data_IF_027838678258
#
_entry.id   IF_027838678258
#
_cell.length_a   1.000
_cell.length_b   1.000
_cell.length_c   1.000
_cell.angle_alpha   90.00
_cell.angle_beta   90.00
_cell.angle_gamma   90.00
#
_symmetry.space_group_name_H-M   'P 1'
#
loop_
_entity.id
_entity.type
_entity.pdbx_description
1 polymer ?
#
# COMPACT_ATOMS: atom_id res chain seq x y z
N UNK A 1 -4.37 -19.42 -11.07
CA UNK A 1 -4.30 -17.69 -11.32
C UNK A 1 -3.31 -16.91 -11.38
N UNK A 2 -3.77 -16.18 -12.01
CA UNK A 2 -2.36 -15.53 -13.08
C UNK A 2 -1.86 -14.16 -11.74
N UNK A 3 -0.38 -14.22 -12.21
CA UNK A 3 0.27 -13.04 -10.98
C UNK A 3 -0.62 -11.84 -10.82
N UNK A 4 -1.37 -10.95 -12.11
CA UNK A 4 -2.31 -9.94 -12.01
C UNK A 4 -3.27 -10.29 -11.16
N UNK A 5 -3.73 -11.11 -11.17
CA UNK A 5 -5.21 -11.37 -10.41
C UNK A 5 -4.53 -11.28 -8.96
N UNK A 6 -3.51 -12.13 -8.38
CA UNK A 6 -2.72 -12.82 -7.22
C UNK A 6 -2.09 -11.46 -6.47
N UNK A 7 -1.23 -10.96 -7.31
CA UNK A 7 -0.55 -10.08 -6.25
C UNK A 7 -0.60 -8.92 -6.90
N UNK A 8 -1.06 -8.13 -7.92
CA UNK A 8 -1.57 -6.96 -8.04
C UNK A 8 -3.16 -6.72 -7.65
N UNK A 9 -3.79 -7.40 -7.61
CA UNK A 9 -5.29 -7.55 -7.87
C UNK A 9 -5.67 -7.60 -6.35
N UNK A 10 -5.07 -8.93 -6.02
CA UNK A 10 -5.58 -9.51 -4.60
C UNK A 10 -4.56 -8.62 -3.13
N UNK A 11 -3.52 -8.47 -3.71
CA UNK A 11 -2.48 -7.71 -2.69
C UNK A 11 -2.30 -6.56 -2.53
N UNK A 12 -1.36 -5.80 -3.39
CA UNK A 12 -1.35 -4.65 -3.94
C UNK A 12 -2.28 -3.52 -3.58
N UNK A 13 -3.21 -4.17 -4.79
CA UNK A 13 -4.56 -3.11 -4.89
C UNK A 13 -5.10 -2.98 -3.86
N UNK A 14 -5.78 -4.53 -3.25
CA UNK A 14 -6.83 -4.26 -2.15
C UNK A 14 -6.27 -3.95 -1.00
N UNK A 15 -4.79 -3.91 -1.04
CA UNK A 15 -4.25 -2.90 0.30
C UNK A 15 -4.60 -1.25 0.15
N UNK A 16 -3.90 -1.15 -1.09
CA UNK A 16 -4.53 0.07 -0.97
C UNK A 16 -5.69 1.07 -1.33
N UNK A 17 -6.55 0.29 -1.95
CA UNK A 17 -8.12 0.41 -2.23
C UNK A 17 -8.40 0.77 -0.82
N UNK A 18 -8.37 -0.40 0.29
CA UNK A 18 -9.35 -0.15 1.47
C UNK A 18 -8.55 0.51 2.24
N UNK A 19 -7.53 0.80 2.66
CA UNK A 19 -6.46 1.84 2.98
C UNK A 19 -7.12 3.26 2.79
N UNK A 20 -7.05 3.65 1.30
CA UNK A 20 -7.60 4.92 1.04
C UNK A 20 -9.28 5.13 1.17
N UNK A 21 -10.18 3.89 0.82
CA UNK A 21 -11.66 3.68 0.89
C UNK A 21 -12.11 4.39 2.64
N UNK A 22 -11.20 3.61 3.10
CA UNK A 22 -11.52 3.46 4.60
C UNK A 22 -11.50 5.23 5.39
N UNK A 23 -9.91 5.40 5.14
CA UNK A 23 -9.80 7.00 5.57
C UNK A 23 -10.71 8.03 5.29
N UNK A 24 -11.27 8.01 3.92
CA UNK A 24 -12.30 8.61 3.09
C UNK A 24 -13.46 8.59 3.98
N UNK A 25 -14.18 7.21 3.92
CA UNK A 25 -15.30 6.96 4.95
C UNK A 25 -15.31 7.47 6.16
N UNK A 26 -14.44 7.27 6.93
CA UNK A 26 -14.47 6.70 8.53
C UNK A 26 -13.82 8.11 9.10
N UNK A 27 -13.07 8.55 9.11
CA UNK A 27 -12.13 9.91 9.07
C UNK A 27 -11.94 11.13 8.04
N UNK A 28 -12.96 11.63 7.29
CA UNK A 28 -13.12 12.31 6.64
C UNK A 28 -11.94 12.83 5.39
N UNK A 29 -11.03 11.12 5.30
CA UNK A 29 -10.04 11.61 4.27
C UNK A 29 -9.03 12.58 4.92
N UNK A 30 -9.30 12.24 5.85
CA UNK A 30 -7.90 13.29 7.34
C UNK A 30 -6.66 12.25 7.64
N UNK A 31 -5.80 12.74 7.55
CA UNK A 31 -4.41 11.93 8.42
C UNK A 31 -4.22 12.50 9.29
N UNK A 32 -4.70 11.07 10.43
CA UNK A 32 -4.47 11.40 11.75
C UNK A 32 -3.20 11.47 12.39
N UNK A 33 -2.81 11.33 13.65
CA UNK A 33 -1.47 11.85 14.43
C UNK A 33 -0.92 10.04 14.89
N UNK A 34 -0.15 9.37 14.27
CA UNK A 34 0.53 8.39 14.58
C UNK A 34 2.24 8.65 15.19
N UNK A 35 2.31 9.83 15.79
CA UNK A 35 3.64 10.07 16.19
C UNK A 35 3.82 9.30 17.86
N UNK A 36 2.92 8.49 18.10
CA UNK A 36 3.28 7.81 19.31
C UNK A 36 2.16 6.65 19.13
N UNK A 37 3.17 5.89 18.78
CA UNK A 37 2.56 3.54 18.90
C UNK A 37 2.19 3.39 19.81
N UNK A 38 0.94 3.63 20.30
CA UNK A 38 0.29 3.07 21.33
C UNK A 38 0.64 1.19 21.68
N UNK A 39 0.72 0.75 20.50
CA UNK A 39 0.06 -0.93 20.80
C UNK A 39 1.31 -1.30 19.91
N UNK A 40 1.88 -2.83 21.05
CA UNK A 40 2.88 -3.94 20.34
C UNK A 40 3.04 -4.07 18.79
N UNK A 41 1.78 -4.46 18.41
CA UNK A 41 1.54 -4.69 16.82
C UNK A 41 1.89 -3.36 16.11
N UNK A 42 2.18 -2.35 16.47
CA UNK A 42 2.61 -1.39 15.61
C UNK A 42 3.55 -0.52 15.68
N UNK A 43 4.24 -1.08 16.96
CA UNK A 43 5.62 -0.97 17.04
C UNK A 43 6.33 -2.04 15.69
N UNK A 44 5.68 -3.27 15.93
CA UNK A 44 5.97 -4.51 15.02
C UNK A 44 5.89 -4.22 13.60
N UNK A 45 4.73 -3.53 13.16
CA UNK A 45 4.63 -2.86 11.85
C UNK A 45 5.51 -2.15 11.59
N UNK A 46 5.48 -0.80 12.26
CA UNK A 46 6.66 -0.23 11.83
C UNK A 46 8.49 -1.25 11.42
N UNK A 47 8.65 -1.66 12.66
CA UNK A 47 10.19 -2.62 12.33
C UNK A 47 9.63 -3.50 11.05
N UNK A 48 8.81 -4.48 11.02
CA UNK A 48 8.64 -4.87 9.59
C UNK A 48 8.91 -4.62 8.37
N UNK A 49 8.26 -3.11 8.11
CA UNK A 49 7.93 -2.20 6.80
C UNK A 49 9.53 -1.89 6.80
N UNK A 50 9.96 -1.43 7.65
CA UNK A 50 11.52 -0.67 8.11
C UNK A 50 12.40 -2.11 7.34
N UNK A 51 12.38 -3.33 8.04
CA UNK A 51 13.14 -4.44 7.29
C UNK A 51 12.91 -4.61 5.92
N UNK A 52 12.18 -4.28 5.61
CA UNK A 52 11.58 -5.01 3.78
C UNK A 52 11.97 -3.41 3.15
N UNK A 53 11.71 -2.32 3.46
CA UNK A 53 12.46 -1.45 2.75
C UNK A 53 14.29 -1.34 2.69
N UNK A 54 14.45 -1.48 3.54
CA UNK A 54 16.02 -2.14 3.92
C UNK A 54 16.77 -3.19 2.78
N UNK A 55 15.38 -3.92 3.23
CA UNK A 55 16.00 -5.12 1.62
C UNK A 55 15.57 -5.11 -0.04
N UNK A 56 14.61 -3.83 -0.15
CA UNK A 56 14.49 -3.30 -1.44
C UNK A 56 15.50 -2.59 -1.82
N UNK A 57 16.43 -1.41 -0.51
CA UNK A 57 16.99 -0.45 -0.96
C UNK A 57 18.75 -1.01 -1.63
N UNK A 58 18.90 -1.98 -0.79
CA UNK A 58 19.77 -3.17 -0.96
C UNK A 58 20.13 -4.01 -1.96
N UNK A 59 18.37 -4.63 -2.62
CA UNK A 59 18.46 -5.02 -4.01
C UNK A 59 18.90 -4.33 -5.04
N UNK A 60 18.06 -2.92 -5.08
CA UNK A 60 17.79 -2.33 -5.91
C UNK A 60 19.60 -1.47 -6.11
N UNK A 61 20.31 -1.28 -4.84
CA UNK A 61 21.36 -1.04 -5.06
C UNK A 61 22.67 -2.10 -6.09
N UNK A 62 22.29 -3.31 -5.82
CA UNK A 62 22.90 -4.44 -6.37
C UNK A 62 22.10 -4.85 -7.99
N UNK A 63 21.49 -4.07 -8.18
CA UNK A 63 20.14 -4.28 -9.78
C UNK A 63 19.68 -5.19 -9.65
N UNK A 64 19.22 -6.13 -8.40
CA UNK A 64 18.64 -7.30 -8.34
C UNK A 64 17.08 -6.64 -8.53
N UNK A 65 16.00 -6.61 -9.55
CA UNK A 65 15.29 -5.98 -9.34
C UNK A 65 14.03 -6.77 -9.20
N UNK A 66 14.39 -8.19 -9.04
CA UNK A 66 13.44 -9.22 -9.14
C UNK A 66 13.27 -9.39 -7.96
N UNK A 67 14.01 -9.19 -7.25
CA UNK A 67 14.39 -9.51 -5.37
C UNK A 67 13.56 -7.91 -4.88
N UNK A 68 13.83 -6.53 -5.27
CA UNK A 68 13.48 -5.57 -4.91
C UNK A 68 11.92 -5.66 -5.07
N UNK A 69 11.51 -5.40 -6.38
CA UNK A 69 9.93 -6.10 -6.70
C UNK A 69 8.93 -7.27 -5.77
N UNK A 70 10.03 -8.05 -5.06
CA UNK A 70 9.14 -8.91 -4.38
C UNK A 70 9.46 -8.14 -2.56
N UNK A 71 10.29 -7.36 -2.29
CA UNK A 71 10.54 -6.76 -1.04
C UNK A 71 8.98 -5.74 -1.15
N UNK A 72 8.58 -5.21 -1.94
CA UNK A 72 7.47 -4.33 -2.17
C UNK A 72 6.40 -4.76 -2.40
N UNK A 73 5.80 -5.83 -2.99
CA UNK A 73 4.75 -6.82 -2.67
C UNK A 73 4.37 -7.49 -1.00
N UNK A 74 6.00 -7.82 -0.41
CA UNK A 74 5.77 -8.26 1.11
C UNK A 74 5.19 -7.13 1.73
N UNK A 75 5.96 -5.72 1.32
CA UNK A 75 5.41 -4.42 2.16
C UNK A 75 3.92 -4.78 2.30
N UNK A 76 3.17 -4.70 0.93
CA UNK A 76 2.10 -4.80 1.13
C UNK A 76 0.99 -5.52 1.26
N UNK A 77 1.71 -6.70 1.79
CA UNK A 77 1.07 -8.28 2.35
C UNK A 77 1.10 -8.19 3.66
N UNK A 78 2.19 -7.55 4.23
CA UNK A 78 1.92 -6.90 5.78
C UNK A 78 1.20 -6.07 6.27
N UNK A 79 0.62 -4.77 4.99
CA UNK A 79 0.00 -3.74 5.09
C UNK A 79 -1.15 -4.36 5.39
N UNK A 80 -1.80 -5.60 4.25
CA UNK A 80 -2.96 -6.25 4.27
C UNK A 80 -3.87 -7.07 6.13
N UNK A 81 -2.33 -7.76 6.29
CA UNK A 81 -2.03 -9.06 7.47
C UNK A 81 -2.27 -7.61 8.80
N UNK A 82 -1.82 -6.00 8.69
CA UNK A 82 -1.97 -5.57 9.64
C UNK A 82 -3.64 -4.52 9.75
N UNK A 83 -4.29 -4.71 8.85
CA UNK A 83 -5.53 -4.18 8.95
C UNK A 83 -6.17 -4.94 9.25
N UNK A 84 -6.10 -6.75 8.70
CA UNK A 84 -6.39 -7.51 9.49
C UNK A 84 -6.80 -8.16 11.19
N UNK A 85 -5.58 -7.74 11.04
CA UNK A 85 -5.37 -8.11 12.20
C UNK A 85 -5.56 -6.91 13.66
N UNK A 86 -5.77 -5.68 13.54
CA UNK A 86 -5.96 -4.16 13.66
C UNK A 86 -7.66 -4.12 13.50
N UNK A 87 -8.74 -4.59 12.62
CA UNK A 87 -9.99 -4.39 12.50
C UNK A 87 -10.58 -3.40 12.48
N UNK A 88 -9.94 -2.43 12.23
CA UNK A 88 -9.90 -0.86 12.00
C UNK A 88 -11.55 -0.51 11.70
N UNK A 89 -12.64 -1.50 11.04
CA UNK A 89 -13.67 -1.13 11.16
C UNK A 89 -14.44 -1.51 11.82
N UNK A 90 -14.34 -2.34 12.80
CA UNK A 90 -15.19 -2.56 14.28
C UNK A 90 -14.33 -1.58 15.46
N UNK A 91 -13.02 -1.36 15.32
CA UNK A 91 -13.03 -0.48 16.68
C UNK A 91 -13.09 1.29 16.37
N UNK A 92 -13.04 1.11 15.28
CA UNK A 92 -13.91 2.39 14.99
C UNK A 92 -15.08 3.26 15.24
N UNK A 93 -15.88 2.26 16.24
CA UNK A 93 -17.37 2.08 16.28
C UNK A 93 -17.23 1.55 17.89
N UNK A 94 -16.40 1.70 18.53
CA UNK A 94 -15.77 1.24 19.79
C UNK A 94 -15.50 2.64 20.74
N UNK A 95 -15.40 2.17 21.97
CA UNK A 95 -14.55 3.05 22.80
C UNK A 95 -13.70 4.34 22.31
N UNK A 96 -13.66 5.33 22.95
CA UNK A 96 -12.48 6.35 22.13
C UNK A 96 -11.25 6.12 22.09
N UNK A 97 -10.87 5.03 22.87
CA UNK A 97 -9.16 4.20 22.63
C UNK A 97 -9.80 3.50 21.82
N UNK A 98 -10.49 2.75 21.62
CA UNK A 98 -10.51 1.82 20.13
C UNK A 98 -10.82 2.44 18.99
N UNK A 99 -11.32 3.86 19.00
CA UNK A 99 -11.33 4.57 17.97
C UNK A 99 -9.73 5.16 17.65
N UNK A 100 -9.15 5.64 18.25
CA UNK A 100 -8.29 6.01 18.47
C UNK A 100 -7.02 4.97 18.03
N UNK A 101 -7.01 3.81 18.43
CA UNK A 101 -6.35 2.78 17.86
C UNK A 101 -6.73 2.57 16.49
N UNK A 102 -7.75 2.42 15.79
CA UNK A 102 -8.55 2.33 14.44
C UNK A 102 -7.70 3.54 13.63
N UNK A 103 -7.87 4.71 14.12
CA UNK A 103 -7.14 6.26 13.30
C UNK A 103 -5.48 6.11 12.96
N UNK A 104 -4.33 6.06 14.27
CA UNK A 104 -3.67 4.71 13.86
C UNK A 104 -3.36 4.02 12.88
N UNK A 105 -3.94 3.11 13.16
CA UNK A 105 -3.98 1.74 11.88
C UNK A 105 -4.03 2.32 10.88
N UNK A 106 -4.77 3.46 10.54
CA UNK A 106 -4.85 3.46 9.16
C UNK A 106 -4.01 4.65 9.06
N UNK A 107 -3.68 5.27 10.09
CA UNK A 107 -2.88 6.36 9.32
C UNK A 107 -1.92 5.43 9.32
N UNK A 108 -1.02 4.89 9.72
CA UNK A 108 0.12 3.90 9.30
C UNK A 108 -0.10 3.42 8.11
N UNK A 109 -1.48 2.80 8.01
CA UNK A 109 -1.45 2.26 6.20
C UNK A 109 -1.55 3.08 5.40
N UNK A 110 -1.84 3.78 5.33
CA UNK A 110 -1.86 5.08 4.23
C UNK A 110 -0.16 5.74 4.37
N UNK A 111 0.52 5.87 5.25
CA UNK A 111 1.63 6.09 5.54
C UNK A 111 2.91 4.85 4.84
N UNK A 112 2.26 3.79 4.89
CA UNK A 112 2.55 2.36 4.04
C UNK A 112 2.32 2.83 2.08
N UNK A 113 1.23 3.19 1.97
CA UNK A 113 1.29 3.46 0.38
C UNK A 113 1.20 4.73 -0.06
N UNK A 114 1.65 5.83 0.80
CA UNK A 114 2.68 6.78 0.49
C UNK A 114 4.46 5.84 0.15
N UNK A 115 4.89 5.28 0.82
CA UNK A 115 5.80 4.49 0.54
C UNK A 115 6.09 3.70 -0.58
N UNK A 116 4.58 2.84 -0.44
CA UNK A 116 4.55 1.85 -1.48
C UNK A 116 4.96 2.10 -3.07
N UNK A 117 4.23 3.64 -3.48
CA UNK A 117 4.08 4.81 -4.42
C UNK A 117 5.73 4.85 -4.68
N UNK A 118 6.30 4.90 -3.88
CA UNK A 118 7.93 5.37 -4.10
C UNK A 118 8.70 4.42 -4.63
N UNK A 119 8.64 3.53 -3.90
CA UNK A 119 9.21 1.90 -3.79
C UNK A 119 9.11 1.20 -5.15
N UNK A 120 7.66 1.48 -5.98
CA UNK A 120 7.07 1.01 -7.12
C UNK A 120 7.40 1.56 -8.34
N UNK A 121 7.76 2.97 -7.97
CA UNK A 121 7.94 3.77 -9.19
C UNK A 121 8.80 3.53 -10.41
N UNK A 122 9.94 2.62 -9.99
CA UNK A 122 10.79 2.30 -11.26
C UNK A 122 10.14 0.86 -11.65
N UNK A 123 9.03 0.31 -11.59
CA UNK A 123 8.60 -1.03 -11.72
C UNK A 123 7.61 -0.79 -12.71
N UNK A 124 6.60 0.56 -12.03
CA UNK A 124 5.16 0.68 -12.66
C UNK A 124 4.61 2.19 -12.25
N UNK A 125 5.37 3.49 -12.96
CA UNK A 125 5.75 4.69 -13.10
C UNK A 125 4.12 5.02 -12.76
N UNK A 126 3.31 4.88 -13.98
CA UNK A 126 2.37 5.18 -14.10
C UNK A 126 0.95 4.55 -12.80
N UNK A 127 1.00 3.60 -12.35
CA UNK A 127 0.48 3.04 -10.99
C UNK A 127 1.04 3.90 -10.02
N UNK A 128 2.14 3.74 -9.76
CA UNK A 128 2.93 4.76 -8.63
C UNK A 128 2.09 6.34 -8.72
N UNK A 129 1.81 6.99 -9.94
CA UNK A 129 1.63 8.22 -10.09
C UNK A 129 -0.14 8.69 -9.67
N UNK A 130 -1.08 7.16 -10.37
CA UNK A 130 -1.92 7.25 -9.68
C UNK A 130 -2.48 7.27 -8.50
N UNK A 131 -1.45 6.18 -7.49
CA UNK A 131 -1.32 5.95 -5.85
C UNK A 131 -1.18 7.38 -5.62
N UNK A 132 -0.55 8.35 -6.13
CA UNK A 132 0.03 9.62 -5.36
C UNK A 132 -1.17 10.58 -5.54
N UNK A 133 -1.93 10.85 -6.74
CA UNK A 133 -2.96 11.48 -7.30
C UNK A 133 -3.95 11.06 -6.03
N UNK A 134 -4.56 9.59 -5.65
CA UNK A 134 -4.91 9.11 -4.74
C UNK A 134 -5.02 9.71 -3.19
N UNK A 135 -3.50 9.70 -2.90
CA UNK A 135 -3.67 10.11 -2.00
C UNK A 135 -3.09 12.18 -1.76
N UNK A 136 -3.49 12.08 -2.81
CA UNK A 136 -3.51 14.07 -3.34
C UNK A 136 -2.36 14.35 -2.62
N UNK A 137 -1.08 13.56 -3.00
CA UNK A 137 0.55 14.18 -3.39
C UNK A 137 1.20 14.98 -4.30
N UNK A 138 1.38 16.65 -4.45
CA UNK A 138 1.41 17.56 -5.48
C UNK A 138 3.35 17.54 -5.63
N UNK A 139 3.62 16.94 -4.21
CA UNK A 139 5.32 16.67 -4.85
C UNK A 139 6.01 15.78 -5.75
N UNK A 140 6.59 16.43 -6.54
CA UNK A 140 7.22 15.18 -7.52
C UNK A 140 8.30 14.71 -6.98
N UNK A 141 9.26 14.73 -6.06
CA UNK A 141 9.84 13.70 -5.73
C UNK A 141 9.39 13.34 -4.63
N UNK A 142 10.54 11.79 -4.97
CA UNK A 142 9.76 10.39 -3.92
C UNK A 142 11.10 10.47 -3.43
N UNK A 143 10.51 10.48 -2.17
CA UNK A 143 11.10 10.91 -0.88
C UNK A 143 11.44 8.72 -0.34
N UNK A 144 12.14 8.59 -0.26
CA UNK A 144 12.83 7.71 0.24
C UNK A 144 13.89 7.61 1.19
N UNK A 145 13.63 6.92 2.73
CA UNK A 145 14.41 7.10 3.75
C UNK A 145 15.03 5.15 4.25
N UNK A 146 15.98 5.33 4.71
CA UNK A 146 16.32 4.08 5.53
C UNK A 146 15.70 3.10 6.42
N UNK A 147 14.79 4.20 7.17
CA UNK A 147 13.38 3.55 7.87
C UNK A 147 12.10 4.11 7.31
N UNK A 148 10.90 3.37 7.96
CA UNK A 148 9.99 3.65 7.54
C UNK A 148 8.76 4.55 8.85
N UNK A 149 8.55 5.77 8.21
CA UNK A 149 8.17 6.97 9.52
C UNK A 149 6.83 6.99 8.54
N UNK A 150 6.27 8.49 9.39
CA UNK A 150 5.20 9.06 8.84
C UNK A 150 5.82 10.29 7.50
N UNK A 151 4.97 10.14 6.36
CA UNK A 151 5.47 10.86 5.36
C UNK A 151 4.67 11.81 4.89
N UNK A 152 3.13 11.16 5.17
CA UNK A 152 2.26 12.45 5.34
C UNK A 152 1.65 13.20 6.84
N UNK A 153 1.53 14.36 6.59
CA UNK A 153 1.47 15.01 7.56
C UNK A 153 0.55 15.30 8.73
N UNK A 154 0.27 15.23 9.41
CA UNK A 154 -0.85 14.80 10.10
C UNK A 154 -1.88 16.54 9.81
N UNK A 155 -3.08 16.18 9.63
CA UNK A 155 -3.91 17.14 8.77
C UNK A 155 -4.03 16.89 7.34
N UNK A 156 -3.16 16.38 6.65
CA UNK A 156 -3.15 16.02 5.35
C UNK A 156 -4.48 15.90 4.60
N UNK A 157 -5.37 15.87 4.09
CA UNK A 157 -6.26 15.89 3.36
C UNK A 157 -6.23 14.53 2.11
N UNK A 158 -6.17 13.51 2.12
CA UNK A 158 -6.33 12.74 1.01
C UNK A 158 -7.47 12.47 -0.06
N UNK A 159 -6.99 12.32 -1.18
CA UNK A 159 -7.88 12.36 -2.39
C UNK A 159 -9.29 11.15 -2.62
N UNK A 160 -9.48 10.61 -3.30
CA UNK A 160 -10.85 9.09 -3.57
C UNK A 160 -9.85 8.40 -3.48
N UNK A 161 -10.63 7.03 -3.53
CA UNK A 161 -10.19 5.41 -3.44
C UNK A 161 -10.65 5.42 -5.40
N UNK A 162 -10.19 5.02 -5.76
CA UNK A 162 -9.84 4.21 -7.04
C UNK A 162 -9.37 2.95 -7.39
N UNK A 163 -9.96 1.61 -8.09
CA UNK A 163 -9.41 0.36 -8.43
C UNK A 163 -8.19 0.63 -9.23
N UNK A 164 -7.00 0.13 -8.91
CA UNK A 164 -5.90 0.49 -9.67
C UNK A 164 -5.62 -0.67 -10.42
N UNK A 165 -6.03 -1.83 -10.53
CA UNK A 165 -5.56 -2.71 -11.15
C UNK A 165 -7.23 -3.54 -11.46
N UNK A 166 -7.43 -4.08 -12.91
CA UNK A 166 -8.42 -4.67 -13.49
C UNK A 166 -8.19 -6.36 -13.20
N UNK A 167 -9.09 -7.21 -13.19
CA UNK A 167 -9.51 -8.74 -12.88
C UNK A 167 -8.63 -9.01 -14.42
N UNK A 168 -7.76 -9.91 -14.65
CA UNK A 168 -7.90 -10.99 -16.05
C UNK A 168 -8.33 -11.95 -15.84
N UNK A 169 -9.43 -12.30 -16.73
CA UNK A 169 -10.41 -13.34 -17.31
C UNK A 169 -9.31 -14.19 -17.89
N UNK A 170 -9.60 -15.92 -17.46
CA UNK A 170 -9.23 -16.64 -18.48
C UNK A 170 -9.77 -17.11 -19.68
N UNK A 171 -10.72 -15.94 -19.84
CA UNK A 171 -11.25 -16.25 -21.65
C UNK A 171 -10.40 -14.54 -22.56
N UNK A 172 -10.01 -14.10 -21.66
CA UNK A 172 -8.97 -13.05 -22.39
C UNK A 172 -7.75 -13.44 -22.30
N UNK A 173 -7.27 -14.28 -21.43
CA UNK A 173 -6.19 -14.79 -21.21
C UNK A 173 -5.89 -15.82 -22.79
N UNK A 174 -6.94 -16.43 -22.32
CA UNK A 174 -6.75 -17.95 -24.14
C UNK A 174 -6.90 -17.05 -25.44
N UNK A 175 -7.70 -16.30 -25.51
CA UNK A 175 -7.58 -15.47 -26.35
C UNK A 175 -6.62 -14.70 -26.88
N UNK A 176 -6.19 -14.10 -26.39
CA UNK A 176 -4.17 -13.46 -26.72
C UNK A 176 -3.42 -14.60 -26.72
N UNK A 177 -3.48 -15.62 -25.96
CA UNK A 177 -2.52 -17.27 -26.29
C UNK A 177 -2.87 -17.79 -27.54
N UNK A 178 -4.15 -17.62 -27.93
CA UNK A 178 -4.41 -18.05 -29.24
C UNK A 178 -4.07 -17.02 -30.58
N UNK A 179 -4.45 -15.65 -30.30
CA UNK A 179 -3.73 -14.76 -31.22
C UNK A 179 -2.73 -14.80 -31.32
N UNK A 180 -1.48 -14.86 -30.33
CA UNK A 180 -0.30 -14.90 -30.49
C UNK A 180 0.95 -16.09 -30.51
N UNK A 181 -0.15 -17.13 -30.46
CA UNK A 181 0.54 -18.40 -30.68
C UNK A 181 1.59 -18.89 -32.23
N UNK A 182 1.24 -17.72 -32.61
CA UNK A 182 1.68 -17.48 -34.23
C UNK A 182 1.20 -19.09 -35.06
N UNK A 183 -0.11 -20.06 -34.27
CA UNK A 183 -0.37 -20.40 -35.40
C UNK A 183 -1.48 -19.82 -36.01
N UNK A 184 -1.79 -19.52 -37.36
CA UNK A 184 -2.26 -19.07 -38.67
C UNK A 184 -3.88 -19.55 -38.45
#
# INVERSE_FOLDING_TARGET
MSKNNSELLNNLGNFINRAIAFCEKNFGGIIGDATQLETEMDRKFVAQITYELNGYLEAMEKTKLRDGIKCVLRMSRYGNQFLQAKEPWKRCKGSDAEKRDAEISITLALNLVYLLSSVLQPFMPTTSDEIRQQLNIQETAYALDNAFRCYLPVGHTIGQARPLFKRVEQASIDEYRLRFSGQR
#
